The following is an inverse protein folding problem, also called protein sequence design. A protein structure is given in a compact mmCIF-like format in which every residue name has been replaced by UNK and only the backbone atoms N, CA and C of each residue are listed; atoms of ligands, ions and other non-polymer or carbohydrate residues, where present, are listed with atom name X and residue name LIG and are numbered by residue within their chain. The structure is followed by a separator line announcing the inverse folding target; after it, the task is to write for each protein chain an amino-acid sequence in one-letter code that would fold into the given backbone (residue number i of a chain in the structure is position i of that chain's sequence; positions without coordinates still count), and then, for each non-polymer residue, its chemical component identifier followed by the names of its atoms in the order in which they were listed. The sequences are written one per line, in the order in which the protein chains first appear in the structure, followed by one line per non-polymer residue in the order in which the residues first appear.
data_IF_603221500571
#
_entry.id   IF_603221500571
#
_cell.length_a   1.000
_cell.length_b   1.000
_cell.length_c   1.000
_cell.angle_alpha   90.00
_cell.angle_beta   90.00
_cell.angle_gamma   90.00
#
_symmetry.space_group_name_H-M   'P 1'
#
loop_
_entity.id
_entity.type
_entity.pdbx_description
1 polymer ?
#
# COMPACT_ATOMS: atom_id res chain seq x y z
N UNK A 1 1.60 5.71 83.04
CA UNK A 1 2.45 5.22 81.89
C UNK A 1 1.62 4.69 80.77
N UNK A 2 1.71 5.84 79.67
CA UNK A 2 0.67 6.11 78.57
C UNK A 2 1.61 5.00 77.55
N UNK A 3 0.31 3.77 77.17
CA UNK A 3 1.25 3.18 75.81
C UNK A 3 1.07 4.21 74.87
N UNK A 4 2.01 3.76 73.82
CA UNK A 4 2.11 4.45 72.60
C UNK A 4 1.18 3.61 71.83
N UNK A 5 0.38 3.95 70.81
CA UNK A 5 -0.30 3.98 69.65
C UNK A 5 0.25 3.99 68.45
N UNK A 6 0.61 2.84 67.88
CA UNK A 6 1.61 3.29 66.28
C UNK A 6 0.34 2.55 65.11
N UNK A 7 -0.11 4.00 64.17
CA UNK A 7 -0.48 3.57 63.62
C UNK A 7 0.47 3.24 62.06
N UNK A 8 0.06 1.88 61.74
CA UNK A 8 0.30 1.70 60.67
C UNK A 8 -0.81 1.70 59.13
N UNK A 9 -0.70 2.88 58.48
CA UNK A 9 -1.16 2.84 57.16
C UNK A 9 -0.96 2.32 56.45
N UNK A 10 -1.27 1.05 55.45
CA UNK A 10 -1.06 0.98 54.27
C UNK A 10 -2.30 0.73 53.75
N UNK A 11 -2.46 1.22 52.54
CA UNK A 11 -3.56 1.55 52.00
C UNK A 11 -4.12 0.39 50.67
N UNK A 12 -5.47 -0.24 51.09
CA UNK A 12 -6.44 -0.31 50.27
C UNK A 12 -5.99 -0.97 48.81
N UNK A 13 -6.20 -2.46 48.21
CA UNK A 13 -6.01 -2.82 46.93
C UNK A 13 -6.99 -1.73 46.22
N UNK A 14 -6.36 -1.75 45.15
CA UNK A 14 -6.69 -0.88 44.00
C UNK A 14 -6.89 -2.00 43.19
N UNK A 15 -8.10 -2.05 43.13
CA UNK A 15 -9.02 -3.20 42.02
C UNK A 15 -8.83 -2.18 40.68
N UNK A 16 -7.53 -2.83 39.67
CA UNK A 16 -7.52 -2.92 38.14
C UNK A 16 -9.05 -3.58 37.82
N UNK A 17 -9.99 -2.55 37.28
CA UNK A 17 -10.21 -2.75 36.02
C UNK A 17 -9.61 -2.39 34.95
N UNK A 18 -9.39 -3.15 34.64
CA UNK A 18 -8.74 -3.35 33.45
C UNK A 18 -9.90 -3.51 31.98
N UNK A 19 -10.03 -2.31 31.19
CA UNK A 19 -10.83 -2.30 30.09
C UNK A 19 -9.77 -2.58 29.46
N UNK A 20 -9.97 -4.31 28.87
CA UNK A 20 -9.48 -4.65 27.57
C UNK A 20 -10.31 -4.12 26.37
N UNK A 21 -9.82 -3.30 25.95
CA UNK A 21 -9.84 -2.71 24.48
C UNK A 21 -9.11 -3.84 23.86
N UNK A 22 -9.78 -5.05 23.88
CA UNK A 22 -9.08 -5.88 22.67
C UNK A 22 -9.25 -5.71 21.77
N UNK A 23 -8.03 -5.35 20.71
CA UNK A 23 -7.72 -5.63 19.45
C UNK A 23 -6.07 -4.93 19.71
N UNK A 24 -5.47 -5.16 19.02
CA UNK A 24 -5.38 -5.70 17.50
C UNK A 24 -4.50 -7.17 17.28
N UNK A 25 -4.04 -7.07 15.70
CA UNK A 25 -3.17 -8.12 15.08
C UNK A 25 -3.72 -9.66 15.50
N UNK A 26 -3.74 -9.91 14.46
CA UNK A 26 -3.36 -11.02 14.09
C UNK A 26 -3.55 -12.61 14.81
N UNK A 27 -4.80 -13.18 15.37
CA UNK A 27 -4.84 -14.09 15.92
C UNK A 27 -5.31 -15.06 14.89
N UNK A 28 -4.18 -15.67 14.19
CA UNK A 28 -4.72 -16.62 13.33
C UNK A 28 -3.12 -16.90 12.35
N UNK A 29 -1.85 -16.75 13.50
CA UNK A 29 -0.33 -17.06 12.55
C UNK A 29 -0.44 -18.63 13.85
N UNK A 30 0.08 -19.20 12.30
CA UNK A 30 1.18 -20.25 12.99
C UNK A 30 2.60 -19.73 13.40
N UNK A 31 2.73 -19.54 14.76
CA UNK A 31 3.68 -18.69 15.14
C UNK A 31 5.04 -19.13 14.59
N UNK A 32 5.39 -20.71 14.08
CA UNK A 32 6.38 -21.43 13.26
C UNK A 32 6.47 -20.73 12.09
N UNK A 33 5.82 -19.98 11.43
CA UNK A 33 6.59 -19.63 10.25
C UNK A 33 6.06 -18.26 10.46
N UNK A 34 7.20 -17.16 10.28
CA UNK A 34 7.27 -16.21 9.77
C UNK A 34 7.00 -15.98 8.48
N UNK A 35 6.29 -15.50 7.97
CA UNK A 35 5.83 -14.78 6.29
C UNK A 35 6.72 -13.71 6.59
N UNK A 36 7.86 -13.35 6.34
CA UNK A 36 8.56 -12.36 6.47
C UNK A 36 8.21 -11.38 5.17
N UNK A 37 7.30 -11.71 4.36
CA UNK A 37 7.29 -11.12 2.86
C UNK A 37 5.29 -10.66 3.09
N UNK A 38 4.76 -9.87 3.54
CA UNK A 38 3.54 -9.51 3.31
C UNK A 38 3.24 -8.54 2.00
N UNK A 39 2.55 -9.42 1.34
CA UNK A 39 2.84 -8.35 0.08
C UNK A 39 1.31 -7.66 -0.32
N UNK A 40 1.24 -6.64 -0.78
CA UNK A 40 -0.09 -5.58 -1.13
C UNK A 40 0.27 -5.18 -2.80
N UNK A 41 -0.93 -5.60 -3.70
CA UNK A 41 -1.04 -5.00 -4.85
C UNK A 41 -1.93 -4.10 -4.85
N UNK A 42 -1.55 -3.08 -5.37
CA UNK A 42 -2.10 -1.53 -6.22
C UNK A 42 -2.78 -2.21 -7.49
N UNK A 43 -4.22 -2.11 -7.79
CA UNK A 43 -5.36 -2.09 -8.58
C UNK A 43 -5.51 -0.67 -9.25
N UNK A 44 -4.39 -0.43 -10.09
CA UNK A 44 -4.05 0.91 -11.40
C UNK A 44 -5.51 0.75 -12.60
N UNK A 45 -5.68 1.63 -13.56
CA UNK A 45 -6.79 1.63 -14.46
C UNK A 45 -6.47 0.28 -15.19
N UNK A 46 -5.46 -0.54 -15.22
CA UNK A 46 -5.55 -1.26 -16.21
C UNK A 46 -5.94 -2.77 -15.36
N UNK A 47 -5.43 -2.54 -14.26
CA UNK A 47 -6.08 -4.13 -13.27
C UNK A 47 -7.81 -4.10 -12.48
N UNK A 48 -7.87 -2.56 -12.96
CA UNK A 48 -9.35 -2.32 -12.12
C UNK A 48 -10.74 -2.20 -13.19
N UNK A 49 -10.55 -1.61 -14.34
CA UNK A 49 -11.38 -1.23 -15.68
C UNK A 49 -11.51 -2.91 -16.47
N UNK A 50 -10.73 -3.31 -16.47
CA UNK A 50 -10.97 -4.62 -17.43
C UNK A 50 -10.95 -5.59 -16.01
N UNK A 51 -12.47 -5.31 -15.35
CA UNK A 51 -13.27 -6.19 -15.26
C UNK A 51 -12.09 -7.07 -13.44
N UNK A 52 -12.52 -6.79 -12.68
CA UNK A 52 -11.91 -7.30 -11.30
C UNK A 52 -12.48 -8.96 -11.05
N UNK A 53 -13.39 -8.91 -11.91
CA UNK A 53 -13.61 -10.80 -12.33
C UNK A 53 -13.14 -11.54 -12.95
N UNK A 54 -11.99 -10.70 -13.87
CA UNK A 54 -11.44 -11.59 -14.68
C UNK A 54 -9.85 -11.36 -13.96
N UNK A 55 -9.14 -10.26 -13.83
CA UNK A 55 -7.58 -9.64 -13.36
C UNK A 55 -7.35 -10.79 -12.39
N UNK A 56 -8.39 -11.18 -11.04
CA UNK A 56 -8.36 -12.32 -10.79
C UNK A 56 -8.84 -12.92 -10.73
N UNK A 57 -8.55 -14.32 -11.81
CA UNK A 57 -9.61 -15.32 -12.10
C UNK A 57 -10.23 -15.91 -10.91
N UNK A 58 -10.85 -16.63 -11.00
CA UNK A 58 -11.69 -17.66 -9.66
C UNK A 58 -10.29 -17.96 -9.00
N UNK A 59 -9.30 -17.68 -8.99
CA UNK A 59 -8.32 -18.49 -8.09
C UNK A 59 -7.90 -17.91 -6.99
N UNK A 60 -8.77 -16.65 -7.01
CA UNK A 60 -7.94 -15.74 -5.95
C UNK A 60 -9.65 -15.24 -5.51
N UNK A 61 -9.39 -15.68 -3.74
CA UNK A 61 -10.70 -15.34 -2.80
C UNK A 61 -10.37 -14.16 -2.31
N UNK A 62 -11.47 -13.30 -1.98
CA UNK A 62 -11.54 -12.40 -0.98
C UNK A 62 -11.93 -12.77 0.06
N UNK A 63 -11.24 -12.64 1.23
CA UNK A 63 -11.59 -13.20 2.71
C UNK A 63 -12.33 -12.16 3.15
N UNK A 64 -11.89 -10.88 3.58
CA UNK A 64 -12.39 -10.00 3.73
C UNK A 64 -12.29 -8.35 3.35
N UNK A 65 -13.06 -7.41 3.46
CA UNK A 65 -12.93 -5.78 3.33
C UNK A 65 -13.02 -5.31 4.31
N UNK A 66 -12.14 -4.71 4.19
CA UNK A 66 -11.87 -3.54 5.98
C UNK A 66 -11.48 -2.37 5.57
N UNK A 67 -11.42 -1.41 6.54
CA UNK A 67 -10.73 -0.13 6.40
C UNK A 67 -9.80 -0.09 7.51
N UNK A 68 -8.74 0.82 7.86
CA UNK A 68 -7.50 1.00 8.80
C UNK A 68 -7.56 2.91 9.27
N UNK A 69 -8.28 2.86 10.31
CA UNK A 69 -7.32 4.29 10.98
C UNK A 69 -6.17 4.18 10.90
N UNK A 70 -5.79 5.65 10.71
CA UNK A 70 -4.17 5.75 10.74
C UNK A 70 -4.02 6.97 11.23
N UNK A 71 -2.80 7.80 11.28
CA UNK A 71 -2.48 8.62 11.92
C UNK A 71 -3.06 9.76 10.40
N UNK A 72 -2.90 9.24 9.23
CA UNK A 72 -3.29 10.27 8.31
C UNK A 72 -4.35 9.94 7.69
N UNK A 73 -6.02 9.56 8.88
CA UNK A 73 -6.77 9.07 8.55
C UNK A 73 -7.28 8.08 7.99
N UNK A 74 -8.65 7.69 7.87
CA UNK A 74 -8.98 6.47 7.63
C UNK A 74 -8.63 5.80 6.35
N UNK A 75 -7.89 4.93 5.78
CA UNK A 75 -7.72 4.01 4.95
C UNK A 75 -8.84 3.90 3.82
N UNK A 76 -8.60 4.05 2.35
CA UNK A 76 -9.24 3.75 1.20
C UNK A 76 -9.80 2.36 1.79
N UNK A 77 -10.78 1.58 0.90
CA UNK A 77 -11.48 0.22 1.53
C UNK A 77 -10.18 -0.80 0.98
N UNK A 78 -9.57 -1.94 2.22
CA UNK A 78 -8.55 -2.52 1.79
C UNK A 78 -9.06 -4.24 1.88
N UNK A 79 -8.94 -4.89 0.50
CA UNK A 79 -9.26 -6.25 0.51
C UNK A 79 -8.24 -6.97 0.96
N UNK A 80 -8.62 -8.34 1.97
CA UNK A 80 -7.39 -9.29 1.89
C UNK A 80 -8.19 -10.35 1.20
N UNK A 81 -7.07 -10.67 0.33
CA UNK A 81 -7.04 -11.96 -0.15
C UNK A 81 -6.44 -12.77 -0.28
N UNK A 82 -6.81 -14.15 -1.17
CA UNK A 82 -6.00 -15.29 -1.13
C UNK A 82 -5.59 -16.01 -2.35
N UNK A 83 -4.74 -15.88 -2.85
CA UNK A 83 -4.38 -16.96 -4.28
C UNK A 83 -3.71 -18.31 -3.73
N UNK A 84 -3.60 -19.71 -4.03
CA UNK A 84 -3.52 -20.54 -3.76
C UNK A 84 -2.33 -20.38 -2.68
N UNK A 85 -2.95 -20.14 -1.53
CA UNK A 85 -3.17 -20.30 0.23
C UNK A 85 -1.70 -19.23 0.47
N UNK A 86 -1.34 -18.24 -0.70
CA UNK A 86 -0.84 -17.00 -0.30
C UNK A 86 -1.42 -15.69 0.08
N UNK A 87 -1.47 -15.27 1.10
CA UNK A 87 -2.68 -14.29 1.54
C UNK A 87 -1.42 -12.74 0.86
N UNK A 88 -2.54 -11.89 0.69
CA UNK A 88 -1.90 -10.57 0.31
C UNK A 88 -2.97 -9.25 0.05
N UNK A 89 -2.61 -8.26 0.59
CA UNK A 89 -4.00 -6.87 0.34
C UNK A 89 -3.73 -6.55 -0.62
N UNK A 90 -4.80 -5.84 -0.98
CA UNK A 90 -5.31 -5.29 -2.64
C UNK A 90 -6.28 -4.27 -2.26
N UNK A 91 -5.62 -3.31 -3.55
CA UNK A 91 -6.34 -2.11 -3.43
C UNK A 91 -6.81 -1.49 -4.33
N UNK A 92 -8.39 -1.62 -4.06
CA UNK A 92 -8.97 -1.45 -6.07
C UNK A 92 -8.37 0.58 -6.06
N UNK A 93 -7.39 1.15 -6.59
CA UNK A 93 -7.49 2.46 -6.98
C UNK A 93 -8.02 3.50 -7.64
N UNK A 94 -8.17 3.11 -8.56
CA UNK A 94 -9.01 3.55 -10.17
C UNK A 94 -10.51 2.90 -10.58
N UNK A 95 -10.93 2.01 -9.68
CA UNK A 95 -12.29 1.75 -9.87
C UNK A 95 -13.35 2.21 -9.09
N UNK A 96 -13.18 3.88 -8.72
CA UNK A 96 -13.81 4.68 -8.01
C UNK A 96 -14.89 5.50 -8.99
N UNK A 97 -16.08 5.24 -10.13
CA UNK A 97 -16.50 6.31 -10.15
C UNK A 97 -17.31 7.15 -9.29
N UNK A 98 -17.56 6.42 -8.05
CA UNK A 98 -17.74 7.05 -7.31
C UNK A 98 -17.13 7.33 -5.84
N UNK A 99 -15.74 7.91 -6.08
CA UNK A 99 -14.85 9.01 -5.64
C UNK A 99 -15.18 9.76 -5.00
N UNK A 100 -15.45 10.54 -3.61
CA UNK A 100 -15.28 12.25 -3.98
C UNK A 100 -14.51 12.72 -4.60
N UNK A 101 -14.50 14.12 -5.36
CA UNK A 101 -13.61 15.14 -5.99
C UNK A 101 -12.64 15.13 -4.94
N UNK A 102 -12.81 15.06 -3.67
CA UNK A 102 -11.54 15.32 -2.34
C UNK A 102 -10.60 14.47 -2.51
N UNK A 103 -11.14 13.11 -2.71
CA UNK A 103 -10.02 11.65 -2.65
C UNK A 103 -9.56 11.67 -4.23
N UNK A 104 -9.62 13.01 -5.09
CA UNK A 104 -8.84 12.81 -6.29
C UNK A 104 -7.44 14.28 -5.87
N UNK A 105 -7.27 14.48 -4.56
CA UNK A 105 -6.25 15.52 -4.44
C UNK A 105 -4.76 14.79 -3.93
N UNK A 106 -4.72 13.85 -3.84
CA UNK A 106 -3.82 12.91 -3.46
C UNK A 106 -3.85 12.20 -1.94
N UNK A 107 -4.23 12.92 -1.17
CA UNK A 107 -4.44 12.46 0.32
C UNK A 107 -4.91 10.89 0.72
N UNK A 108 -5.87 10.03 -0.62
CA UNK A 108 -5.76 9.00 -0.54
C UNK A 108 -4.72 7.95 -0.53
N UNK A 109 -3.67 8.31 -1.27
CA UNK A 109 -2.22 7.36 -1.71
C UNK A 109 -1.82 7.68 -0.24
N UNK A 110 -1.72 8.73 0.51
CA UNK A 110 -1.02 8.70 2.12
C UNK A 110 -1.77 7.51 2.64
N UNK A 111 -3.23 7.40 2.86
CA UNK A 111 -3.71 6.87 3.56
C UNK A 111 -3.61 5.94 3.89
N UNK A 112 -3.69 5.19 2.38
CA UNK A 112 -3.21 3.89 1.97
C UNK A 112 -1.87 3.57 2.03
N UNK A 113 -0.68 4.37 1.78
CA UNK A 113 0.44 4.16 2.36
C UNK A 113 0.64 3.78 4.02
N UNK A 114 0.13 4.84 4.77
CA UNK A 114 0.20 4.60 5.94
C UNK A 114 -0.77 2.91 6.41
N UNK A 115 -1.90 2.91 5.69
CA UNK A 115 -2.68 1.58 6.04
C UNK A 115 -1.43 0.17 6.08
N UNK A 116 -0.81 0.40 4.69
CA UNK A 116 0.18 -0.53 4.89
C UNK A 116 1.11 -0.90 5.73
N UNK A 117 1.59 0.35 6.09
CA UNK A 117 2.88 0.50 7.03
C UNK A 117 1.91 -0.42 8.41
N UNK A 118 1.03 -0.17 8.86
CA UNK A 118 0.35 -0.45 10.01
C UNK A 118 -0.05 -2.15 9.56
N UNK A 119 -0.62 -2.55 8.84
CA UNK A 119 -0.65 -3.50 8.12
C UNK A 119 0.97 -4.58 8.24
N UNK A 120 1.86 -3.97 8.29
CA UNK A 120 3.53 -4.77 7.73
C UNK A 120 3.02 -4.98 6.64
N UNK A 121 2.96 -4.55 5.41
CA UNK A 121 2.95 -4.88 4.56
C UNK A 121 4.85 -4.56 3.91
N UNK A 122 5.22 -5.17 3.55
CA UNK A 122 6.75 -5.16 2.79
C UNK A 122 7.11 -5.34 1.42
N UNK A 123 6.45 -5.18 0.85
CA UNK A 123 6.47 -5.59 -0.93
C UNK A 123 4.73 -4.94 -1.22
N UNK A 124 5.10 -3.71 -2.30
CA UNK A 124 3.74 -3.46 -3.09
C UNK A 124 3.96 -3.80 -4.63
N UNK A 125 3.50 -4.20 -5.50
CA UNK A 125 3.31 -4.27 -6.50
C UNK A 125 2.14 -3.58 -7.35
N UNK A 126 2.49 -2.28 -8.09
CA UNK A 126 1.55 -1.56 -8.37
C UNK A 126 1.83 -2.04 -10.27
N UNK A 127 0.63 -1.42 -10.94
CA UNK A 127 0.50 -1.17 -12.16
C UNK A 127 -0.22 0.07 -12.51
N UNK A 128 0.46 0.68 -13.86
CA UNK A 128 -0.59 1.97 -14.42
C UNK A 128 -0.65 1.64 -16.01
N UNK A 129 -1.89 2.33 -16.44
CA UNK A 129 -1.75 2.58 -17.61
C UNK A 129 -1.47 3.92 -18.50
N UNK A 130 0.04 3.80 -18.96
CA UNK A 130 0.82 5.09 -19.75
C UNK A 130 0.77 4.64 -21.13
N UNK A 131 0.68 6.44 -21.60
CA UNK A 131 0.98 6.87 -23.05
C UNK A 131 2.54 6.21 -23.20
N UNK A 132 2.75 6.07 -24.44
CA UNK A 132 4.57 5.51 -24.95
C UNK A 132 4.88 7.01 -25.81
N UNK A 133 6.30 7.63 -25.03
CA UNK A 133 6.54 8.49 -25.13
C UNK A 133 7.69 8.73 -26.27
N UNK A 134 7.99 7.37 -26.19
CA UNK A 134 9.52 6.95 -27.73
C UNK A 134 8.84 6.27 -28.62
N UNK A 135 9.04 6.87 -30.18
CA UNK A 135 8.59 6.16 -31.29
C UNK A 135 8.93 4.33 -31.72
N UNK A 136 9.71 3.91 -30.59
CA UNK A 136 9.72 2.56 -30.77
C UNK A 136 8.22 1.54 -29.64
N UNK A 137 7.96 1.98 -29.22
CA UNK A 137 6.75 1.63 -28.18
C UNK A 137 5.55 1.73 -28.64
N UNK A 138 4.97 0.35 -28.19
CA UNK A 138 3.76 0.49 -29.39
C UNK A 138 2.37 0.05 -28.17
N UNK A 139 1.39 0.01 -28.65
CA UNK A 139 0.25 -0.52 -27.83
C UNK A 139 0.20 -1.55 -27.41
N UNK A 140 0.13 -1.82 -25.95
CA UNK A 140 0.22 -3.54 -25.30
C UNK A 140 1.72 -3.79 -25.26
N UNK A 141 2.53 -2.71 -25.60
CA UNK A 141 3.85 -3.32 -24.91
C UNK A 141 3.74 -3.08 -23.68
N UNK A 142 4.34 -4.01 -22.49
CA UNK A 142 4.43 -3.72 -21.18
C UNK A 142 5.99 -2.85 -21.09
N UNK A 143 6.36 -2.14 -19.90
CA UNK A 143 7.52 -1.85 -20.01
C UNK A 143 7.70 -1.65 -18.07
N UNK A 144 8.69 -2.36 -17.27
CA UNK A 144 9.09 -2.46 -15.76
C UNK A 144 9.53 -1.05 -15.88
N UNK A 145 8.85 -0.44 -15.38
CA UNK A 145 10.26 1.13 -15.06
C UNK A 145 10.68 0.68 -13.63
N UNK A 146 11.99 1.63 -14.15
CA UNK A 146 13.28 1.59 -13.12
C UNK A 146 13.46 2.94 -12.24
N UNK A 147 12.63 4.03 -12.97
CA UNK A 147 13.20 5.12 -12.58
C UNK A 147 11.94 6.00 -13.32
N UNK A 148 11.74 7.15 -12.12
CA UNK A 148 10.53 8.29 -12.38
C UNK A 148 10.84 9.57 -12.78
N UNK A 149 9.97 10.38 -13.27
CA UNK A 149 9.74 12.22 -13.38
C UNK A 149 8.46 12.32 -12.69
N UNK A 150 8.65 13.14 -11.23
CA UNK A 150 7.45 13.29 -11.05
C UNK A 150 7.52 15.12 -11.54
N UNK A 151 6.34 15.63 -12.16
CA UNK A 151 5.69 16.33 -12.31
C UNK A 151 4.64 17.26 -11.79
N UNK A 152 3.85 16.38 -10.82
CA UNK A 152 3.03 16.57 -9.67
C UNK A 152 3.48 17.84 -9.42
N UNK A 153 2.41 18.52 -8.90
CA UNK A 153 2.51 19.53 -7.70
C UNK A 153 1.55 19.33 -6.90
N UNK A 154 0.26 18.83 -7.28
CA UNK A 154 -1.14 19.61 -6.51
C UNK A 154 -0.99 17.88 -5.31
N UNK A 155 -0.36 16.84 -5.51
CA UNK A 155 -0.24 15.45 -4.79
C UNK A 155 0.72 15.92 -3.78
N UNK A 156 0.72 15.30 -2.19
CA UNK A 156 1.47 15.28 -1.70
C UNK A 156 2.73 14.49 -1.67
N UNK A 157 3.67 14.51 -1.56
CA UNK A 157 5.19 14.23 -2.13
C UNK A 157 5.47 12.94 -0.88
N UNK A 158 5.12 13.21 0.24
CA UNK A 158 5.84 12.39 1.34
C UNK A 158 4.93 12.32 2.10
N UNK A 159 4.44 10.63 1.88
CA UNK A 159 3.65 9.62 3.06
C UNK A 159 4.18 10.09 4.69
N UNK A 160 5.16 10.38 5.09
CA UNK A 160 6.14 10.75 6.25
C UNK A 160 5.67 12.27 6.90
N UNK A 161 5.39 12.84 6.07
CA UNK A 161 5.05 14.42 6.07
C UNK A 161 3.38 14.61 6.57
N UNK A 162 2.70 13.88 5.71
CA UNK A 162 1.34 14.19 5.50
C UNK A 162 0.54 13.27 7.14
N UNK A 163 1.22 12.04 7.10
CA UNK A 163 0.99 11.41 8.64
C UNK A 163 1.34 11.92 9.97
N UNK A 164 2.27 13.54 9.79
CA UNK A 164 2.74 13.46 11.13
C UNK A 164 3.95 13.26 11.98
N UNK A 165 4.59 12.45 10.69
CA UNK A 165 5.33 11.84 10.98
C UNK A 165 6.82 12.51 10.91
N UNK A 166 7.17 13.23 12.38
CA UNK A 166 8.51 13.95 11.79
C UNK A 166 9.63 13.26 12.20
N UNK A 167 10.80 13.49 11.17
CA UNK A 167 12.12 12.53 11.22
C UNK A 167 13.32 14.05 10.54
N UNK A 168 13.34 15.12 11.47
CA UNK A 168 14.06 15.95 10.79
C UNK A 168 15.42 15.89 10.46
N UNK A 169 15.71 16.02 9.02
CA UNK A 169 17.72 15.74 8.58
C UNK A 169 17.01 14.19 7.92
N UNK A 170 16.02 13.74 7.63
CA UNK A 170 16.07 12.61 7.13
C UNK A 170 15.24 12.89 5.57
N UNK A 171 15.85 12.22 5.12
CA UNK A 171 15.09 11.85 3.82
C UNK A 171 15.02 10.92 2.60
N UNK A 172 14.15 10.70 1.84
CA UNK A 172 14.48 9.25 1.11
C UNK A 172 15.38 10.00 -0.02
N UNK A 173 15.95 8.55 -0.75
CA UNK A 173 17.21 8.84 -1.29
C UNK A 173 16.32 8.22 -2.56
N UNK A 174 15.93 8.40 -3.50
CA UNK A 174 15.51 7.98 -4.88
C UNK A 174 16.16 7.10 -5.80
N UNK A 175 17.72 6.52 -5.43
CA UNK A 175 18.80 5.57 -6.22
C UNK A 175 18.88 4.20 -5.66
N UNK A 176 18.29 3.01 -5.97
CA UNK A 176 17.14 3.18 -6.82
C UNK A 176 16.10 3.71 -6.71
N UNK A 177 14.64 4.25 -7.33
CA UNK A 177 13.49 4.70 -6.78
C UNK A 177 12.68 3.22 -6.80
N UNK A 178 12.83 2.18 -7.69
CA UNK A 178 12.39 1.20 -7.55
C UNK A 178 13.04 0.21 -6.76
N UNK A 179 12.61 -1.14 -5.97
CA UNK A 179 12.85 -2.31 -5.45
C UNK A 179 13.77 -3.27 -6.26
N UNK A 180 15.08 -3.34 -6.91
CA UNK A 180 15.32 -4.24 -7.72
C UNK A 180 14.92 -5.36 -8.03
N UNK A 181 14.67 -6.20 -6.85
CA UNK A 181 14.58 -7.40 -6.48
C UNK A 181 13.48 -8.06 -6.86
N UNK A 182 12.44 -7.11 -6.48
CA UNK A 182 11.10 -7.20 -6.83
C UNK A 182 10.40 -6.91 -8.71
N UNK A 183 11.22 -6.05 -8.96
CA UNK A 183 11.55 -5.37 -10.38
C UNK A 183 12.00 -6.49 -11.16
N UNK A 184 13.11 -7.20 -11.14
CA UNK A 184 14.11 -8.40 -11.49
C UNK A 184 12.45 -9.55 -11.46
N UNK A 185 12.10 -10.05 -10.34
CA UNK A 185 11.06 -11.04 -10.50
C UNK A 185 10.04 -10.61 -11.34
N UNK A 186 9.44 -9.52 -11.68
CA UNK A 186 8.12 -9.32 -12.33
C UNK A 186 8.87 -9.39 -13.50
N UNK A 187 10.05 -9.07 -14.13
CA UNK A 187 10.72 -9.31 -15.16
C UNK A 187 11.14 -10.51 -15.62
N UNK A 188 11.09 -11.45 -15.06
CA UNK A 188 11.19 -12.85 -15.21
C UNK A 188 9.96 -13.55 -15.74
N UNK A 189 9.06 -13.04 -14.83
CA UNK A 189 7.36 -13.93 -14.84
C UNK A 189 7.04 -12.82 -16.23
N UNK A 190 7.34 -12.05 -16.60
CA UNK A 190 6.60 -11.06 -17.13
C UNK A 190 7.07 -11.98 -18.59
N UNK A 191 8.48 -12.09 -19.29
CA UNK A 191 9.05 -12.61 -20.14
C UNK A 191 8.80 -13.91 -20.33
N UNK A 192 7.86 -14.78 -19.56
CA UNK A 192 7.56 -15.98 -19.31
C UNK A 192 5.89 -15.95 -19.59
N UNK A 193 5.41 -15.03 -19.59
CA UNK A 193 3.59 -15.27 -19.11
C UNK A 193 2.51 -14.01 -20.02
N UNK A 194 3.82 -13.13 -20.20
CA UNK A 194 3.09 -12.03 -20.86
C UNK A 194 3.15 -12.14 -22.77
N UNK A 195 1.90 -12.04 -22.90
CA UNK A 195 1.56 -12.51 -24.70
C UNK A 195 1.78 -11.54 -25.68
N UNK A 196 0.69 -10.61 -25.47
CA UNK A 196 -0.05 -9.12 -25.94
C UNK A 196 1.19 -8.31 -26.09
N UNK A 197 2.13 -7.99 -25.82
CA UNK A 197 3.24 -6.93 -26.91
C UNK A 197 4.96 -7.40 -25.91
N UNK A 198 5.89 -6.34 -26.56
CA UNK A 198 6.94 -7.04 -26.03
C UNK A 198 7.27 -6.18 -24.52
N UNK A 199 8.03 -6.92 -24.01
CA UNK A 199 8.56 -6.39 -22.37
C UNK A 199 9.96 -5.77 -22.48
N UNK A 200 9.28 -4.34 -21.73
CA UNK A 200 11.06 -3.56 -21.84
C UNK A 200 11.13 -4.02 -20.09
N UNK A 201 12.14 -4.05 -19.86
CA UNK A 201 12.86 -4.45 -18.33
C UNK A 201 13.03 -3.16 -17.63
N UNK A 202 12.96 -1.90 -18.99
CA UNK A 202 13.67 -0.36 -17.91
C UNK A 202 12.69 0.66 -18.61
N UNK A 203 12.32 1.74 -17.75
CA UNK A 203 12.07 2.92 -18.53
C UNK A 203 11.60 3.60 -17.55
N UNK A 204 11.53 4.95 -17.94
CA UNK A 204 11.35 6.22 -17.38
C UNK A 204 9.96 6.54 -17.04
N UNK A 205 8.86 6.82 -16.16
CA UNK A 205 7.33 6.95 -16.17
C UNK A 205 7.65 8.54 -16.01
N UNK A 206 7.22 9.52 -16.70
CA UNK A 206 6.93 10.84 -16.24
C UNK A 206 5.06 10.63 -15.90
N UNK A 207 5.45 11.24 -14.53
CA UNK A 207 3.90 11.62 -14.02
C UNK A 207 3.68 12.93 -14.30
N UNK A 208 2.82 13.33 -15.26
CA UNK A 208 2.14 14.99 -15.10
C UNK A 208 1.30 14.99 -14.07
N UNK A 209 0.25 16.29 -14.11
CA UNK A 209 -0.88 16.38 -13.92
C UNK A 209 -1.72 16.00 -13.82
N UNK A 210 -3.05 14.62 -13.25
CA UNK A 210 -3.67 14.38 -14.01
C UNK A 210 -5.30 14.68 -14.55
N UNK A 211 -5.09 15.84 -14.60
CA UNK A 211 -6.88 17.07 -14.61
C UNK A 211 -6.26 16.55 -16.46
N UNK A 212 -5.10 16.73 -17.44
CA UNK A 212 -5.06 16.73 -18.61
C UNK A 212 -4.34 15.33 -19.35
N UNK A 213 -4.21 15.44 -20.60
CA UNK A 213 -3.43 14.77 -21.56
C UNK A 213 -2.41 15.85 -21.79
N UNK A 214 -0.90 15.74 -22.00
CA UNK A 214 -0.06 16.75 -22.60
C UNK A 214 -0.21 17.05 -23.73
N UNK A 215 0.14 18.55 -24.17
CA UNK A 215 0.43 19.11 -25.35
C UNK A 215 1.39 18.58 -26.60
N UNK A 216 1.31 18.76 -27.91
CA UNK A 216 2.04 18.41 -28.49
C UNK A 216 3.35 18.79 -28.71
#
# INVERSE_FOLDING_TARGET
MLRSILFRFVPLALVFIAWSVSNPVFADIDMTRRHTNVLAVIGGSHIDRRHVKSFFSDEAQVLETFTVETSAGLSPPIMKMQHKNIPFYYVRFHGFADVAASDMAGNNFVRMFAAFHELGVTHIIAGATAGGMQPEYRNADLILSNDFINLNYERPSSVLAEAGIHRPGIRSVFNPPICPDIHEVLYELALENYTLGRVYPNGVVVQDDASRYETP
#
